data_IF_335123134223
#
_entry.id   IF_335123134223
#
_cell.length_a   1.000
_cell.length_b   1.000
_cell.length_c   1.000
_cell.angle_alpha   90.00
_cell.angle_beta   90.00
_cell.angle_gamma   90.00
#
_symmetry.space_group_name_H-M   'P 1'
#
loop_
_entity.id
_entity.type
_entity.pdbx_description
1 polymer ?
#
# COMPACT_ATOMS: atom_id res chain seq x y z
N UNK A 1 -26.37 -10.74 18.77
CA UNK A 1 -25.60 -10.02 18.89
C UNK A 1 -23.84 -10.09 17.98
N UNK A 2 -24.02 -9.84 16.79
CA UNK A 2 -22.52 -10.49 16.13
C UNK A 2 -20.92 -9.98 17.21
N UNK A 3 -20.56 -10.60 17.66
CA UNK A 3 -19.00 -10.65 17.59
C UNK A 3 -18.13 -9.82 16.79
N UNK A 4 -17.03 -9.17 17.47
CA UNK A 4 -16.34 -8.95 16.19
C UNK A 4 -15.87 -10.35 14.94
N UNK A 5 -15.15 -11.09 16.20
CA UNK A 5 -14.99 -12.24 15.59
C UNK A 5 -15.82 -12.78 14.56
N UNK A 6 -17.41 -12.89 15.36
CA UNK A 6 -18.03 -13.67 14.04
C UNK A 6 -18.07 -12.51 12.65
N UNK A 7 -18.38 -10.92 12.85
CA UNK A 7 -18.50 -10.22 12.02
C UNK A 7 -17.22 -10.60 10.88
N UNK A 8 -15.73 -10.74 11.05
CA UNK A 8 -14.56 -10.93 10.60
C UNK A 8 -14.82 -12.16 9.61
N UNK A 9 -15.29 -13.15 10.50
CA UNK A 9 -15.43 -14.40 9.34
C UNK A 9 -16.38 -14.41 8.43
N UNK A 10 -17.90 -13.54 8.82
CA UNK A 10 -18.64 -13.44 8.15
C UNK A 10 -18.59 -12.84 6.53
N UNK A 11 -16.84 -11.14 7.15
CA UNK A 11 -16.39 -11.25 5.37
C UNK A 11 -15.68 -12.29 4.99
N UNK A 12 -14.74 -12.80 5.48
CA UNK A 12 -13.75 -13.86 5.22
C UNK A 12 -14.55 -14.88 4.51
N UNK A 13 -15.48 -14.85 4.47
CA UNK A 13 -16.82 -16.10 4.02
C UNK A 13 -17.33 -15.71 2.28
N UNK A 14 -16.90 -14.23 2.46
CA UNK A 14 -17.56 -13.71 1.40
C UNK A 14 -16.32 -14.33 0.29
N UNK A 15 -16.92 -14.56 -0.95
CA UNK A 15 -15.67 -15.34 -2.05
C UNK A 15 -14.82 -13.67 -2.49
N UNK A 16 -13.53 -13.66 -2.56
CA UNK A 16 -12.68 -12.54 -2.92
C UNK A 16 -12.66 -12.36 -4.17
N UNK A 17 -12.79 -13.35 -4.95
CA UNK A 17 -12.36 -13.27 -6.65
C UNK A 17 -13.83 -13.62 -7.09
N UNK A 18 -14.43 -13.01 -7.64
CA UNK A 18 -15.80 -13.08 -8.24
C UNK A 18 -15.86 -12.36 -9.35
N UNK A 19 -16.57 -12.55 -10.26
CA UNK A 19 -16.56 -11.94 -11.56
C UNK A 19 -16.93 -10.06 -10.92
N UNK A 20 -16.14 -8.85 -11.73
CA UNK A 20 -16.69 -7.66 -11.43
C UNK A 20 -17.54 -7.29 -11.76
N UNK A 21 -18.34 -6.30 -10.38
CA UNK A 21 -19.57 -6.16 -11.02
C UNK A 21 -19.69 -5.18 -11.72
N UNK A 22 -20.54 -4.47 -12.30
CA UNK A 22 -20.60 -3.29 -12.53
C UNK A 22 -20.83 -2.11 -11.61
N UNK A 23 -19.98 -1.08 -11.51
CA UNK A 23 -19.63 0.41 -10.55
C UNK A 23 -21.12 0.60 -10.55
N UNK A 24 -22.44 0.64 -11.20
CA UNK A 24 -23.38 1.35 -11.01
C UNK A 24 -24.30 0.26 -9.74
N UNK A 25 -24.05 -0.48 -9.43
CA UNK A 25 -24.24 -1.33 -8.31
C UNK A 25 -23.52 -0.94 -6.68
N UNK A 26 -22.10 -1.04 -6.77
CA UNK A 26 -21.84 -0.20 -5.55
C UNK A 26 -21.94 1.23 -5.28
N UNK A 27 -22.75 1.90 -6.50
CA UNK A 27 -23.22 3.96 -6.49
C UNK A 27 -24.74 2.96 -5.80
N UNK A 28 -25.30 2.46 -6.26
CA UNK A 28 -26.37 2.10 -5.66
C UNK A 28 -26.45 1.66 -3.96
N UNK A 29 -25.53 1.05 -3.79
CA UNK A 29 -25.32 0.87 -2.16
C UNK A 29 -24.98 1.98 -1.34
N UNK A 30 -23.77 2.34 -1.74
CA UNK A 30 -23.19 3.87 -1.35
C UNK A 30 -24.74 4.61 -1.11
N UNK A 31 -25.57 4.91 -1.86
CA UNK A 31 -26.67 6.11 -2.09
C UNK A 31 -28.31 5.22 -1.29
N UNK A 32 -28.45 4.10 -1.21
CA UNK A 32 -29.06 3.47 0.22
C UNK A 32 -28.37 3.42 1.55
N UNK A 33 -27.06 4.16 1.38
CA UNK A 33 -26.40 4.80 2.84
C UNK A 33 -25.96 5.60 3.04
N UNK A 34 -27.21 6.10 2.30
CA UNK A 34 -27.36 7.84 2.66
C UNK A 34 -26.24 8.51 2.00
N UNK A 35 -25.51 8.10 0.55
CA UNK A 35 -24.30 8.70 -0.07
C UNK A 35 -23.18 9.59 0.45
N UNK A 36 -22.73 8.72 1.46
CA UNK A 36 -21.57 8.65 2.32
C UNK A 36 -20.53 9.47 1.64
N UNK A 37 -20.23 9.44 0.54
CA UNK A 37 -19.18 10.41 -0.73
C UNK A 37 -19.50 11.57 -0.98
N UNK A 38 -20.67 11.91 -0.65
CA UNK A 38 -21.48 13.05 -1.43
C UNK A 38 -20.85 14.72 -0.46
N UNK A 39 -21.02 15.46 -1.26
CA UNK A 39 -19.85 16.58 -0.34
C UNK A 39 -18.92 16.88 0.20
N UNK A 40 -18.20 15.36 0.17
CA UNK A 40 -16.69 15.10 0.35
C UNK A 40 -15.55 15.61 0.07
N UNK A 41 -14.18 15.80 0.78
CA UNK A 41 -13.10 15.87 0.09
C UNK A 41 -12.22 14.32 -0.41
N UNK A 42 -12.49 14.20 -1.16
CA UNK A 42 -11.62 12.60 -1.57
C UNK A 42 -10.66 12.86 -2.35
N UNK A 43 -9.53 12.32 -2.17
CA UNK A 43 -8.29 11.70 -2.96
C UNK A 43 -8.47 10.39 -3.31
N UNK A 44 -8.43 10.32 -4.79
CA UNK A 44 -8.65 8.66 -5.10
C UNK A 44 -6.90 8.30 -5.60
N UNK A 45 -6.40 7.30 -5.26
CA UNK A 45 -5.16 6.36 -5.38
C UNK A 45 -5.34 5.18 -6.23
N UNK A 46 -4.55 5.38 -7.13
CA UNK A 46 -4.44 3.99 -8.13
C UNK A 46 -3.30 3.65 -8.31
N UNK A 47 -2.84 2.76 -9.33
CA UNK A 47 -1.21 2.38 -8.92
C UNK A 47 -1.30 0.99 -9.39
N UNK A 48 0.17 0.52 -9.82
CA UNK A 48 0.83 -0.72 -9.25
C UNK A 48 1.14 -0.48 -7.67
N UNK A 49 2.45 -0.24 -7.82
CA UNK A 49 3.13 -0.39 -6.56
C UNK A 49 2.79 1.09 -5.94
N UNK A 50 3.29 1.19 -4.72
CA UNK A 50 3.25 2.75 -3.96
C UNK A 50 1.73 3.75 -3.81
N UNK A 51 0.92 3.19 -4.04
CA UNK A 51 -0.60 3.50 -3.74
C UNK A 51 -0.66 3.79 -2.08
N UNK A 52 -0.90 2.50 -1.17
CA UNK A 52 -0.54 2.71 -0.21
C UNK A 52 0.01 3.82 0.97
N UNK A 53 1.49 3.50 0.30
CA UNK A 53 2.98 4.70 0.70
C UNK A 53 2.18 6.37 0.26
N UNK A 54 1.70 6.56 -0.85
CA UNK A 54 1.32 7.71 -1.57
C UNK A 54 0.39 8.18 -0.10
N UNK A 55 -0.85 7.42 -0.23
CA UNK A 55 -2.02 7.40 0.71
C UNK A 55 -1.48 7.87 2.27
N UNK A 56 -0.53 7.07 2.74
CA UNK A 56 0.00 7.52 3.89
C UNK A 56 1.13 8.87 3.90
N UNK A 57 1.41 9.34 3.55
CA UNK A 57 2.27 10.30 2.72
C UNK A 57 0.79 11.42 3.00
N UNK A 58 -0.17 11.10 1.59
CA UNK A 58 -1.27 12.36 2.27
C UNK A 58 -2.08 12.27 3.74
N UNK A 59 -2.27 11.20 4.05
CA UNK A 59 -2.85 11.35 5.40
C UNK A 59 -1.66 12.16 6.71
N UNK A 60 -0.67 11.64 6.71
CA UNK A 60 0.21 12.30 7.64
C UNK A 60 0.27 13.86 7.90
N UNK A 61 0.52 14.44 6.37
CA UNK A 61 0.70 15.67 6.16
C UNK A 61 -0.90 16.49 6.40
N UNK A 62 -1.93 15.62 6.34
CA UNK A 62 -3.23 16.41 6.58
C UNK A 62 -3.43 16.38 8.08
N UNK A 63 -3.42 15.41 8.46
CA UNK A 63 -3.54 14.71 10.17
C UNK A 63 -2.52 16.42 10.94
N UNK A 64 -0.93 15.95 10.62
CA UNK A 64 -0.15 16.98 10.71
C UNK A 64 -1.16 18.67 10.95
N UNK A 65 -1.81 19.00 10.12
CA UNK A 65 -2.18 20.12 10.38
C UNK A 65 -3.75 20.71 10.66
N UNK A 66 -3.72 19.43 11.74
CA UNK A 66 -5.48 19.26 12.28
C UNK A 66 -6.56 18.82 11.37
N UNK A 67 -6.36 18.32 10.16
CA UNK A 67 -7.56 17.70 9.52
C UNK A 67 -7.79 16.43 9.94
N UNK A 68 -8.91 15.87 9.81
CA UNK A 68 -9.71 14.86 10.26
C UNK A 68 -9.64 13.96 8.89
N UNK A 69 -8.81 13.26 9.12
CA UNK A 69 -8.21 12.14 7.92
C UNK A 69 -8.73 10.86 7.11
N UNK A 70 -9.86 10.17 6.75
CA UNK A 70 -10.16 9.07 7.07
C UNK A 70 -9.76 8.46 5.80
N UNK A 71 -8.70 7.34 6.12
CA UNK A 71 -7.82 6.52 5.51
C UNK A 71 -8.13 4.74 4.80
N UNK A 72 -8.63 4.74 3.47
CA UNK A 72 -9.28 3.48 3.15
C UNK A 72 -8.08 2.45 2.55
N UNK A 73 -7.60 1.65 2.85
CA UNK A 73 -6.34 0.53 2.40
C UNK A 73 -6.74 -0.73 1.96
N UNK A 74 -5.50 -1.37 0.88
CA UNK A 74 -5.62 -3.02 0.82
C UNK A 74 -4.32 -3.13 0.38
N UNK A 75 -4.06 -4.65 1.04
CA UNK A 75 -4.92 -5.27 2.26
C UNK A 75 -4.19 -4.83 3.39
N UNK A 76 -4.35 -5.52 4.37
CA UNK A 76 -4.23 -5.31 5.71
C UNK A 76 -3.10 -6.64 5.99
N UNK A 77 -2.39 -6.02 7.08
CA UNK A 77 -1.10 -7.22 7.68
C UNK A 77 -1.72 -7.88 8.27
N UNK A 78 -2.38 -7.28 10.07
CA UNK A 78 -3.15 -8.86 10.91
C UNK A 78 -4.41 -8.16 11.26
N UNK A 79 -5.01 -7.06 10.87
CA UNK A 79 -6.44 -7.03 11.69
C UNK A 79 -6.94 -6.16 10.51
N UNK A 80 -8.27 -6.68 10.31
CA UNK A 80 -8.79 -6.17 9.31
C UNK A 80 -9.04 -4.54 9.32
N UNK A 81 -9.37 -4.20 10.48
CA UNK A 81 -9.27 -2.81 10.86
C UNK A 81 -8.35 -1.87 10.59
N UNK A 82 -7.79 -2.65 9.98
CA UNK A 82 -6.05 -1.64 9.78
C UNK A 82 -6.31 -0.78 8.10
N UNK A 83 -7.74 -1.65 7.17
CA UNK A 83 -7.99 -1.25 6.45
C UNK A 83 -9.12 0.50 6.39
N UNK A 84 -9.02 1.00 7.97
CA UNK A 84 -9.82 2.05 8.00
C UNK A 84 -9.04 2.69 8.95
N UNK A 85 -8.64 3.92 8.69
CA UNK A 85 -7.92 4.15 9.76
C UNK A 85 -8.22 5.80 9.69
N UNK A 86 -8.48 6.82 10.77
CA UNK A 86 -9.20 7.96 11.11
C UNK A 86 -7.64 8.73 11.77
N UNK A 87 -7.06 9.51 11.51
CA UNK A 87 -5.79 10.38 11.55
C UNK A 87 -4.79 8.87 12.02
N UNK A 88 -4.67 7.71 10.95
CA UNK A 88 -3.59 7.12 10.80
C UNK A 88 -3.61 5.91 12.02
N UNK A 89 -4.85 6.06 12.95
CA UNK A 89 -5.02 5.33 13.76
C UNK A 89 -6.52 3.90 13.50
N UNK A 90 -6.21 2.76 13.33
CA UNK A 90 -6.90 1.85 13.03
C UNK A 90 -8.32 2.22 13.59
N UNK A 91 -9.61 1.80 13.27
CA UNK A 91 -10.22 2.28 13.82
C UNK A 91 -11.02 0.94 14.85
N UNK A 92 -11.92 1.12 16.30
CA UNK A 92 -11.95 0.05 17.43
C UNK A 92 -12.85 -0.56 16.67
N UNK A 93 -12.88 -2.05 17.53
CA UNK A 93 -13.84 -3.64 16.94
C UNK A 93 -15.39 -2.65 17.07
N UNK A 94 -15.44 -1.80 17.74
CA UNK A 94 -16.84 -1.33 18.46
C UNK A 94 -17.63 -0.25 16.81
N UNK A 95 -16.63 0.44 16.38
CA UNK A 95 -17.03 1.35 15.41
C UNK A 95 -16.60 -0.28 13.74
N UNK A 96 -16.05 -0.76 13.96
CA UNK A 96 -15.84 -1.64 12.68
C UNK A 96 -17.01 -2.61 12.64
N UNK A 97 -17.14 -3.15 14.14
CA UNK A 97 -18.78 -3.47 13.91
C UNK A 97 -20.29 -2.99 13.97
N UNK A 98 -19.96 -1.80 14.53
CA UNK A 98 -21.30 -0.61 13.64
C UNK A 98 -21.82 -0.93 12.62
N UNK A 99 -20.41 -0.91 11.82
CA UNK A 99 -20.30 -0.37 9.88
C UNK A 99 -20.59 -1.38 9.56
N UNK A 100 -19.98 -2.72 9.62
CA UNK A 100 -20.87 -4.01 9.76
C UNK A 100 -22.43 -4.34 10.25
N UNK A 101 -22.42 -3.86 10.70
CA UNK A 101 -24.21 -4.11 11.27
C UNK A 101 -24.87 -3.74 9.79
N UNK A 102 -24.61 -2.20 9.52
CA UNK A 102 -25.01 -0.98 8.87
C UNK A 102 -24.76 -1.94 7.42
N UNK A 103 -24.01 -2.17 6.76
CA UNK A 103 -23.54 -2.94 5.81
C UNK A 103 -24.48 -3.82 5.30
N UNK A 104 -24.34 -5.04 6.56
CA UNK A 104 -24.66 -6.50 6.56
C UNK A 104 -26.54 -6.13 6.06
N UNK A 105 -26.91 -5.20 7.27
CA UNK A 105 -28.78 -5.09 6.51
C UNK A 105 -28.70 -4.37 5.44
N UNK A 106 -28.24 -4.00 5.35
CA UNK A 106 -28.10 -3.29 3.27
C UNK A 106 -28.19 -4.63 2.54
N UNK A 107 -26.81 -5.35 2.76
CA UNK A 107 -27.02 -6.55 2.12
C UNK A 107 -27.70 -7.92 1.99
N UNK A 108 -28.43 -7.76 3.34
CA UNK A 108 -29.46 -8.55 3.16
C UNK A 108 -30.85 -8.20 2.69
N UNK A 109 -30.91 -6.89 2.53
CA UNK A 109 -32.15 -6.23 1.98
C UNK A 109 -32.29 -6.23 0.65
N UNK A 110 -30.83 -6.23 0.00
CA UNK A 110 -30.70 -6.69 -1.12
C UNK A 110 -31.00 -7.71 -1.73
N UNK A 111 -30.41 -9.04 -1.03
CA UNK A 111 -31.05 -10.13 -1.03
C UNK A 111 -32.39 -10.36 -1.22
N UNK A 112 -33.04 -10.13 0.08
CA UNK A 112 -34.84 -9.84 0.49
C UNK A 112 -35.44 -9.39 -1.53
N UNK A 113 -34.80 -8.34 -1.47
CA UNK A 113 -35.19 -7.58 -3.52
C UNK A 113 -34.50 -8.45 -4.13
N UNK A 114 -34.21 -10.10 -4.41
CA UNK A 114 -33.79 -10.77 -5.37
C UNK A 114 -32.38 -10.13 -6.11
N UNK A 115 -31.72 -9.50 -5.51
CA UNK A 115 -30.38 -8.45 -5.96
C UNK A 115 -29.37 -9.60 -5.73
N UNK A 116 -28.22 -9.07 -5.75
CA UNK A 116 -26.93 -9.19 -5.30
C UNK A 116 -26.40 -9.07 -4.01
N UNK A 117 -25.33 -9.62 -3.60
CA UNK A 117 -24.64 -9.16 -2.66
C UNK A 117 -23.29 -9.02 -2.68
N UNK A 118 -23.38 -7.53 -1.89
CA UNK A 118 -21.81 -7.03 -2.51
C UNK A 118 -20.89 -7.89 -2.17
N UNK A 119 -19.73 -7.95 -2.90
CA UNK A 119 -18.52 -8.86 -2.66
C UNK A 119 -17.56 -8.24 -1.37
N UNK A 120 -16.97 -9.47 -1.43
CA UNK A 120 -15.53 -8.89 -0.28
C UNK A 120 -15.10 -7.71 -0.08
N UNK A 121 -14.59 -7.33 -1.17
CA UNK A 121 -13.97 -5.45 -1.69
C UNK A 121 -14.95 -4.84 -1.43
N UNK A 122 -16.07 -5.08 -2.28
CA UNK A 122 -17.43 -3.91 -1.97
C UNK A 122 -17.94 -3.93 -0.45
N UNK A 123 -18.11 -4.76 -0.15
CA UNK A 123 -18.30 -4.75 1.65
C UNK A 123 -17.57 -4.13 2.35
N UNK A 124 -16.54 -3.99 2.62
CA UNK A 124 -15.25 -3.43 2.99
C UNK A 124 -15.34 -1.98 2.98
N UNK A 125 -15.30 -1.76 1.46
CA UNK A 125 -15.59 0.17 1.01
C UNK A 125 -16.96 0.50 1.27
N UNK A 126 -17.95 0.10 1.32
CA UNK A 126 -19.02 0.06 2.21
C UNK A 126 -18.91 0.49 3.43
N UNK A 127 -18.48 -0.36 4.22
CA UNK A 127 -17.78 -0.30 5.64
C UNK A 127 -17.38 1.38 5.85
N UNK A 128 -15.90 1.59 5.47
CA UNK A 128 -15.22 2.33 5.68
C UNK A 128 -15.90 3.42 4.96
N UNK A 129 -16.81 3.80 4.09
CA UNK A 129 -17.73 5.10 3.61
C UNK A 129 -18.57 5.30 4.69
N UNK A 130 -19.46 4.47 5.48
CA UNK A 130 -20.00 4.52 6.67
C UNK A 130 -19.33 4.82 7.62
N UNK A 131 -17.99 5.01 8.42
CA UNK A 131 -17.35 4.86 9.35
C UNK A 131 -16.83 6.16 8.89
N UNK A 132 -16.04 6.62 7.95
CA UNK A 132 -15.84 8.56 7.65
C UNK A 132 -17.13 8.92 7.29
N UNK A 133 -18.22 8.80 7.39
CA UNK A 133 -19.23 9.83 7.54
C UNK A 133 -19.64 9.94 9.24
N UNK A 134 -20.06 9.09 9.65
CA UNK A 134 -20.04 8.73 11.26
C UNK A 134 -18.79 9.63 11.76
N UNK A 135 -17.95 9.38 11.62
CA UNK A 135 -16.32 10.40 12.11
C UNK A 135 -16.38 11.70 11.40
N UNK A 136 -17.57 11.43 11.17
CA UNK A 136 -16.90 13.21 10.05
C UNK A 136 -15.87 13.74 9.64
N UNK A 137 -15.33 13.03 9.14
CA UNK A 137 -13.81 13.54 8.77
C UNK A 137 -14.22 14.65 7.39
N UNK A 138 -13.18 15.31 7.22
CA UNK A 138 -12.71 16.51 6.43
C UNK A 138 -12.18 15.87 5.26
N UNK A 139 -11.52 15.07 5.03
CA UNK A 139 -10.90 14.47 3.97
C UNK A 139 -10.83 12.84 3.77
N UNK A 140 -11.33 12.27 2.65
CA UNK A 140 -11.06 10.81 2.75
C UNK A 140 -10.29 10.57 1.52
N UNK A 141 -9.20 9.88 1.97
CA UNK A 141 -8.07 9.08 0.94
C UNK A 141 -8.39 7.91 0.52
N UNK A 142 -8.39 7.42 -0.61
CA UNK A 142 -9.20 6.11 -0.92
C UNK A 142 -7.91 5.27 -2.17
N UNK A 143 -7.50 4.41 -1.28
CA UNK A 143 -7.18 3.36 -2.38
C UNK A 143 -7.46 2.57 -3.22
N UNK A 144 -7.69 2.40 -4.47
CA UNK A 144 -7.87 1.33 -4.75
C UNK A 144 -7.75 -0.05 -4.57
N UNK A 145 -8.54 -1.25 -4.83
CA UNK A 145 -8.42 -2.60 -4.67
C UNK A 145 -7.07 -3.28 -5.72
N UNK A 146 -7.58 -2.92 -6.59
CA UNK A 146 -7.69 -3.91 -8.24
C UNK A 146 -7.90 -3.23 -9.36
N UNK A 147 -7.12 -2.63 -10.39
CA UNK A 147 -6.82 -1.82 -11.20
C UNK A 147 -7.55 -0.32 -10.88
N UNK A 148 -8.35 -0.28 -11.50
CA UNK A 148 -9.37 1.68 -11.28
C UNK A 148 -10.59 1.18 -11.57
N UNK A 149 -10.84 1.06 -12.92
CA UNK A 149 -11.77 1.33 -13.74
C UNK A 149 -13.09 0.68 -13.65
N UNK A 150 -12.94 -0.64 -12.65
CA UNK A 150 -14.62 -1.43 -12.01
C UNK A 150 -13.74 -1.72 -10.83
N UNK A 151 -12.80 -0.86 -10.13
CA UNK A 151 -12.82 -1.38 -8.66
C UNK A 151 -13.83 -0.32 -7.84
N UNK A 152 -14.10 -1.04 -6.80
CA UNK A 152 -14.99 -0.51 -6.01
C UNK A 152 -15.44 0.61 -5.29
N UNK A 153 -14.18 1.52 -5.34
CA UNK A 153 -14.06 2.48 -4.54
C UNK A 153 -14.02 3.53 -5.74
N UNK A 154 -14.18 3.49 -7.32
CA UNK A 154 -14.59 4.27 -8.40
C UNK A 154 -15.99 4.43 -8.25
N UNK A 155 -16.92 3.99 -7.65
CA UNK A 155 -18.54 4.16 -7.20
C UNK A 155 -18.26 5.83 -6.99
N UNK A 156 -17.30 6.58 -6.12
CA UNK A 156 -17.60 7.98 -5.94
C UNK A 156 -17.13 8.48 -7.55
N UNK A 157 -17.98 9.58 -7.09
CA UNK A 157 -18.41 10.32 -8.42
C UNK A 157 -17.78 11.64 -8.25
N UNK A 158 -17.11 12.49 -7.56
CA UNK A 158 -16.55 13.89 -7.07
C UNK A 158 -15.30 13.99 -6.65
N UNK A 159 -14.06 13.20 -6.53
CA UNK A 159 -12.75 12.82 -5.88
C UNK A 159 -12.36 14.91 -6.41
N UNK A 160 -11.41 15.08 -5.43
CA UNK A 160 -11.40 16.79 -5.79
C UNK A 160 -9.52 15.74 -6.09
N UNK A 161 -9.21 15.35 -6.17
CA UNK A 161 -7.77 14.26 -6.95
C UNK A 161 -8.15 13.33 -7.56
N UNK A 162 -7.43 13.00 -8.52
CA UNK A 162 -7.39 11.73 -9.02
C UNK A 162 -5.36 11.13 -9.13
N UNK A 163 -5.10 10.32 -8.38
CA UNK A 163 -3.69 9.44 -8.19
C UNK A 163 -3.14 8.65 -8.89
N UNK A 164 -2.13 8.87 -9.64
CA UNK A 164 -2.00 7.30 -10.54
C UNK A 164 -0.40 6.99 -10.10
N UNK A 165 -0.27 6.37 -9.17
CA UNK A 165 1.19 6.13 -8.62
C UNK A 165 1.79 5.10 -9.80
N UNK A 166 3.22 4.72 -9.49
CA UNK A 166 3.81 3.64 -10.52
C UNK A 166 3.17 2.91 -11.48
N UNK A 167 3.76 2.36 -12.89
CA UNK A 167 2.62 1.19 -13.27
C UNK A 167 3.58 0.49 -13.69
N UNK A 168 3.52 -0.86 -13.45
CA UNK A 168 4.18 -1.82 -13.80
C UNK A 168 3.21 -3.21 -13.92
N UNK A 169 4.12 -4.11 -14.74
CA UNK A 169 3.24 -5.21 -14.85
C UNK A 169 3.00 -6.39 -13.61
N UNK A 170 1.48 -6.14 -13.61
CA UNK A 170 1.27 -7.49 -11.98
C UNK A 170 -0.43 -7.41 -12.09
N UNK A 171 -0.78 -8.67 -11.84
CA UNK A 171 -2.33 -9.08 -12.47
C UNK A 171 -2.46 -9.37 -14.01
N UNK A 172 -1.93 -9.97 -14.45
CA UNK A 172 -1.99 -9.67 -15.97
C UNK A 172 -3.31 -10.41 -16.00
N UNK A 173 -3.31 -11.50 -15.61
CA UNK A 173 -4.51 -12.41 -15.72
C UNK A 173 -5.58 -11.54 -15.33
N UNK A 174 -5.84 -9.92 -14.94
CA UNK A 174 -7.30 -9.29 -14.47
C UNK A 174 -7.09 -7.90 -15.55
N UNK A 175 -5.62 -7.45 -15.31
CA UNK A 175 -5.59 -5.72 -16.01
C UNK A 175 -5.20 -6.04 -17.31
N UNK A 176 -4.28 -6.91 -18.06
CA UNK A 176 -3.96 -7.22 -19.25
C UNK A 176 -2.60 -7.08 -19.40
N UNK A 177 -1.90 -7.49 -20.82
CA UNK A 177 -0.55 -7.94 -20.49
C UNK A 177 0.49 -7.06 -21.06
N UNK A 178 0.00 -5.83 -20.80
CA UNK A 178 0.83 -4.55 -21.45
C UNK A 178 0.61 -3.22 -20.66
N UNK A 179 1.80 -3.16 -20.76
CA UNK A 179 1.76 -1.52 -19.83
C UNK A 179 0.32 -0.30 -20.24
N UNK A 180 0.26 -0.02 -21.47
CA UNK A 180 -0.89 0.46 -21.70
C UNK A 180 -2.14 0.12 -21.57
N UNK A 181 -2.43 -1.32 -21.15
CA UNK A 181 -3.66 -2.03 -20.80
C UNK A 181 -4.05 -1.17 -19.55
N UNK A 182 -2.91 -1.85 -18.53
CA UNK A 182 -2.89 -1.43 -17.53
C UNK A 182 -3.11 -0.36 -16.89
N UNK A 183 -1.93 0.56 -17.51
CA UNK A 183 -2.74 2.40 -17.53
C UNK A 183 -3.67 3.03 -17.92
N UNK A 184 -4.45 1.81 -19.13
CA UNK A 184 -6.02 2.56 -18.88
C UNK A 184 -7.18 2.08 -18.08
N UNK A 185 -6.79 0.68 -17.58
CA UNK A 185 -7.55 0.25 -16.43
C UNK A 185 -7.34 0.77 -15.04
N UNK A 186 -5.94 1.77 -14.94
CA UNK A 186 -6.11 2.37 -13.75
C UNK A 186 -6.55 4.19 -13.61
N UNK A 187 -6.37 4.17 -15.20
CA UNK A 187 -7.01 5.21 -15.80
C UNK A 187 -8.16 5.81 -15.38
N UNK A 188 -8.83 4.75 -15.32
CA UNK A 188 -10.34 4.04 -14.93
C UNK A 188 -11.14 5.12 -13.77
N UNK A 189 -10.11 5.21 -13.10
CA UNK A 189 -10.20 6.41 -11.84
C UNK A 189 -10.83 8.28 -12.53
N UNK A 190 -9.87 8.51 -13.03
CA UNK A 190 -10.22 9.60 -13.69
C UNK A 190 -11.33 10.17 -14.07
N UNK A 191 -11.91 11.33 -13.13
CA UNK A 191 -13.36 12.15 -13.17
C UNK A 191 -13.02 13.23 -14.54
N UNK A 192 -14.12 13.68 -15.37
CA UNK A 192 -14.34 14.75 -15.64
C UNK A 192 -14.13 16.30 -14.92
N UNK A 193 -12.78 17.06 -15.50
CA UNK A 193 -12.65 18.37 -14.77
C UNK A 193 -11.71 18.26 -13.86
N UNK A 194 -11.26 16.80 -13.04
CA UNK A 194 -11.39 16.78 -11.89
C UNK A 194 -9.34 16.49 -12.12
N UNK A 195 -8.24 16.97 -11.26
CA UNK A 195 -7.16 16.72 -11.29
C UNK A 195 -6.62 15.72 -11.81
N UNK A 196 -5.53 15.35 -12.21
CA UNK A 196 -4.36 13.93 -12.39
C UNK A 196 -3.09 14.36 -12.27
N UNK A 197 -2.61 13.86 -11.26
CA UNK A 197 -1.37 14.11 -11.02
C UNK A 197 -0.70 12.20 -10.92
N UNK A 198 0.11 12.08 -11.78
CA UNK A 198 0.22 10.59 -12.02
C UNK A 198 2.38 10.60 -12.30
N UNK A 199 2.78 9.61 -11.88
CA UNK A 199 4.12 9.04 -12.05
C UNK A 199 4.39 9.12 -13.68
N UNK A 200 5.42 9.92 -14.70
CA UNK A 200 5.56 10.19 -15.54
C UNK A 200 6.57 9.13 -15.89
N UNK A 201 7.51 8.35 -15.18
CA UNK A 201 8.64 7.89 -15.70
C UNK A 201 8.38 6.93 -16.46
N UNK A 202 7.22 6.11 -16.81
CA UNK A 202 6.85 5.29 -17.94
C UNK A 202 6.09 5.56 -19.27
N UNK A 203 6.87 6.12 -20.02
CA UNK A 203 6.33 6.93 -21.02
C UNK A 203 5.17 6.64 -21.91
N UNK A 204 4.75 5.38 -21.73
CA UNK A 204 3.74 4.03 -22.37
C UNK A 204 2.19 4.87 -21.15
N UNK A 205 2.71 4.35 -20.17
CA UNK A 205 1.68 4.61 -19.39
C UNK A 205 1.14 6.50 -18.90
N UNK A 206 2.18 7.30 -19.08
CA UNK A 206 2.04 8.11 -19.01
C UNK A 206 1.35 8.71 -20.53
N UNK A 207 1.28 8.38 -21.81
CA UNK A 207 0.58 8.65 -22.97
C UNK A 207 -1.12 7.94 -22.91
N UNK A 208 -1.04 6.87 -22.05
CA UNK A 208 -2.65 6.47 -22.13
C UNK A 208 -3.27 7.67 -20.92
N UNK A 209 -2.54 7.61 -19.75
CA UNK A 209 -3.21 8.61 -18.45
C UNK A 209 -3.26 10.37 -19.33
N UNK A 210 -2.51 10.87 -19.92
CA UNK A 210 -2.31 12.38 -20.07
C UNK A 210 -3.60 12.01 -21.44
N UNK A 211 -3.51 10.83 -22.55
CA UNK A 211 -4.94 11.10 -23.24
C UNK A 211 -6.04 11.26 -22.73
N UNK A 212 -6.38 10.02 -21.55
CA UNK A 212 -7.58 10.28 -20.78
C UNK A 212 -8.01 11.34 -19.95
N UNK A 213 -6.82 12.28 -19.31
CA UNK A 213 -7.43 13.40 -18.66
C UNK A 213 -7.40 14.70 -19.78
N UNK A 214 -6.79 14.70 -21.31
CA UNK A 214 -7.28 14.96 -22.37
C UNK A 214 -8.96 15.19 -22.40
N UNK A 215 -9.30 13.63 -22.86
CA UNK A 215 -10.43 13.08 -23.14
C UNK A 215 -12.03 14.02 -22.20
N UNK A 216 -11.21 13.91 -20.73
CA UNK A 216 -11.76 14.42 -19.71
C UNK A 216 -11.70 15.88 -19.26
N UNK A 217 -11.18 16.80 -19.91
CA UNK A 217 -11.01 18.23 -19.64
C UNK A 217 -9.95 18.07 -18.46
N UNK A 218 -9.16 16.89 -18.10
CA UNK A 218 -9.02 17.52 -16.99
C UNK A 218 -7.65 18.18 -16.72
N UNK A 219 -7.30 18.93 -15.79
CA UNK A 219 -6.11 19.77 -15.96
C UNK A 219 -4.86 18.35 -15.04
N UNK A 220 -3.37 18.33 -15.39
CA UNK A 220 -2.74 16.87 -15.18
C UNK A 220 -1.41 17.58 -14.78
N UNK A 221 -0.90 17.10 -13.77
CA UNK A 221 0.80 17.33 -13.36
C UNK A 221 0.99 15.74 -13.64
N UNK A 222 2.45 15.98 -14.23
CA UNK A 222 3.17 14.55 -14.37
C UNK A 222 4.45 15.00 -13.36
N UNK A 223 4.76 14.01 -12.68
CA UNK A 223 5.91 13.84 -11.63
C UNK A 223 6.79 12.63 -12.34
N UNK A 224 8.58 13.07 -12.32
CA UNK A 224 9.53 12.37 -12.85
C UNK A 224 10.59 12.25 -11.74
N UNK A 225 11.41 11.40 -11.64
CA UNK A 225 12.59 11.31 -11.18
C UNK A 225 13.31 12.47 -11.21
N UNK A 226 13.67 13.11 -12.64
CA UNK A 226 14.32 14.01 -13.03
C UNK A 226 14.12 15.35 -11.91
N UNK A 227 12.92 15.61 -11.38
CA UNK A 227 12.81 16.53 -10.04
C UNK A 227 13.29 16.42 -8.93
N UNK A 228 13.38 14.95 -8.55
CA UNK A 228 14.22 14.91 -7.60
C UNK A 228 16.23 14.43 -7.41
N UNK A 229 16.27 15.18 -6.13
CA UNK A 229 17.72 15.07 -5.89
C UNK A 229 18.35 14.41 -4.45
N UNK A 230 18.89 13.16 -4.69
CA UNK A 230 19.14 12.89 -3.80
C UNK A 230 20.29 13.41 -3.04
N UNK A 231 20.27 13.70 -1.88
CA UNK A 231 21.03 14.48 -0.50
C UNK A 231 21.89 12.85 0.45
N UNK A 232 21.16 12.56 0.66
CA UNK A 232 21.22 11.40 2.08
C UNK A 232 20.72 10.10 1.95
N UNK A 233 21.44 9.04 1.84
CA UNK A 233 20.53 7.52 2.35
C UNK A 233 20.81 6.67 3.23
N UNK A 234 20.73 7.04 4.10
CA UNK A 234 20.57 6.20 5.54
C UNK A 234 19.84 5.13 5.65
N UNK A 235 20.50 4.15 6.66
CA UNK A 235 19.16 3.01 7.38
C UNK A 235 17.86 4.20 8.07
N UNK A 236 18.21 5.05 8.66
CA UNK A 236 17.03 5.84 8.93
C UNK A 236 16.06 6.38 8.05
N UNK A 237 16.57 6.36 7.04
CA UNK A 237 15.68 7.31 6.17
C UNK A 237 16.65 7.92 4.83
N UNK A 238 15.78 8.87 3.63
CA UNK A 238 16.35 9.75 2.32
C UNK A 238 16.32 11.35 2.84
N UNK A 239 17.20 11.47 2.95
CA UNK A 239 17.04 13.18 2.70
C UNK A 239 17.43 13.12 0.86
N UNK A 240 16.46 14.60 0.87
CA UNK A 240 16.06 14.51 -1.26
C UNK A 240 15.61 16.14 -1.21
N UNK A 241 15.64 16.49 -1.99
CA UNK A 241 15.19 17.72 -2.86
C UNK A 241 13.98 17.52 -3.59
N UNK A 242 12.51 18.04 -3.28
CA UNK A 242 11.59 17.20 -4.37
C UNK A 242 11.37 18.91 -4.92
N UNK A 243 11.36 19.03 -6.96
CA UNK A 243 11.02 20.35 -7.11
C UNK A 243 9.61 20.16 -7.27
N UNK A 244 8.86 20.94 -6.46
CA UNK A 244 7.28 21.28 -6.70
C UNK A 244 6.36 22.54 -7.20
N UNK A 245 5.87 22.05 -8.27
CA UNK A 245 4.95 23.19 -9.15
C UNK A 245 4.77 24.50 -8.06
N UNK A 246 3.86 23.99 -7.34
CA UNK A 246 3.27 25.30 -5.98
C UNK A 246 4.54 25.30 -4.93
N UNK A 247 5.19 24.70 -4.64
CA UNK A 247 6.24 25.04 -3.40
C UNK A 247 7.62 25.07 -4.12
N UNK A 248 8.53 24.93 -5.35
CA UNK A 248 9.35 25.01 -5.48
C UNK A 248 10.59 23.94 -4.87
N UNK A 249 11.57 24.09 -5.21
CA UNK A 249 12.53 23.24 -4.32
C UNK A 249 12.28 23.10 -2.88
N UNK A 250 12.21 21.65 -2.38
CA UNK A 250 11.50 21.36 -1.51
C UNK A 250 12.37 20.45 -0.54
N UNK A 251 12.96 20.83 0.40
CA UNK A 251 14.07 19.52 1.22
C UNK A 251 13.37 18.78 1.80
N UNK A 252 13.08 17.19 1.90
CA UNK A 252 12.19 16.16 2.36
C UNK A 252 12.91 15.28 3.46
N UNK A 253 12.53 14.68 4.06
CA UNK A 253 13.02 13.37 4.88
C UNK A 253 11.88 12.43 4.65
N UNK A 254 12.74 11.39 4.44
CA UNK A 254 11.57 10.27 4.23
C UNK A 254 11.97 9.31 5.08
N UNK A 255 10.98 9.24 5.86
CA UNK A 255 11.66 7.73 7.56
C UNK A 255 11.67 6.51 6.62
N UNK A 256 11.40 6.33 5.54
CA UNK A 256 11.50 4.62 4.89
C UNK A 256 13.42 4.75 4.19
N UNK A 257 13.49 3.49 4.07
CA UNK A 257 14.76 3.17 3.48
C UNK A 257 14.94 2.78 2.12
N UNK A 258 14.08 3.00 1.63
CA UNK A 258 14.47 3.17 -0.89
C UNK A 258 13.77 3.80 -1.36
N UNK A 259 14.97 4.14 -2.07
CA UNK A 259 14.61 5.20 -3.26
C UNK A 259 12.99 5.35 -3.69
N UNK A 260 12.48 4.35 -4.25
CA UNK A 260 11.02 4.99 -4.27
C UNK A 260 10.39 5.23 -3.97
N UNK A 261 10.17 5.56 -2.37
CA UNK A 261 9.46 6.57 -1.77
C UNK A 261 9.66 7.77 -2.08
N UNK A 262 10.55 8.36 -2.66
CA UNK A 262 11.22 9.58 -2.92
C UNK A 262 9.98 10.05 -4.15
N UNK A 263 9.39 9.31 -4.73
CA UNK A 263 8.70 9.47 -5.88
C UNK A 263 7.63 9.22 -5.19
N UNK A 264 6.92 8.65 -4.73
CA UNK A 264 5.31 8.43 -3.68
C UNK A 264 5.77 9.73 -2.92
N UNK A 265 6.31 10.54 -2.27
CA UNK A 265 6.93 11.44 -1.51
C UNK A 265 6.83 12.37 -2.45
N UNK A 266 7.30 12.63 -3.55
CA UNK A 266 7.05 13.92 -4.58
C UNK A 266 5.86 13.84 -5.24
N UNK A 267 4.72 12.34 -5.31
CA UNK A 267 3.73 12.25 -6.00
C UNK A 267 2.48 13.02 -4.65
N UNK A 268 2.89 12.77 -3.40
CA UNK A 268 1.99 13.32 -2.48
C UNK A 268 2.43 15.14 -2.39
N UNK A 269 3.72 15.71 -2.16
CA UNK A 269 3.52 16.90 -2.37
C UNK A 269 3.34 17.46 -3.84
N UNK A 270 2.97 16.77 -4.90
CA UNK A 270 2.06 17.42 -5.94
C UNK A 270 1.22 17.43 -6.12
N UNK A 271 0.59 16.59 -5.25
CA UNK A 271 -0.87 16.33 -4.83
C UNK A 271 -1.43 17.22 -3.96
N UNK A 272 -1.02 17.42 -3.25
CA UNK A 272 -0.72 18.46 -1.65
C UNK A 272 -0.50 19.90 -2.43
N UNK A 273 0.01 20.45 -3.64
CA UNK A 273 0.40 21.49 -4.37
C UNK A 273 -0.89 21.65 -5.07
N UNK A 274 -1.23 20.76 -5.49
CA UNK A 274 -2.58 20.80 -6.33
C UNK A 274 -3.61 21.46 -5.75
N UNK A 275 -3.85 20.82 -4.49
CA UNK A 275 -4.89 21.01 -3.33
C UNK A 275 -5.08 22.51 -2.97
N UNK A 276 -3.45 23.22 -2.58
CA UNK A 276 -3.14 24.03 -2.32
C UNK A 276 -4.92 24.88 -1.40
N UNK A 277 -5.69 25.32 -2.58
CA UNK A 277 -6.22 26.06 -2.07
C UNK A 277 -7.39 25.57 -1.27
N UNK A 278 -7.45 24.28 -1.11
CA UNK A 278 -8.26 23.84 -0.37
C UNK A 278 -8.13 23.19 1.03
N UNK A 279 -6.56 23.26 1.52
CA UNK A 279 -6.09 23.06 2.74
C UNK A 279 -5.66 24.34 3.28
N UNK A 280 -4.58 25.12 2.39
CA UNK A 280 -4.02 26.67 3.09
C UNK A 280 -2.92 26.04 3.39
N UNK A 281 -2.34 25.26 3.59
CA UNK A 281 -0.83 24.81 4.25
C UNK A 281 0.39 25.50 3.47
N UNK A 282 1.50 25.16 3.82
CA UNK A 282 2.24 25.82 3.60
C UNK A 282 3.75 24.31 3.43
N UNK A 283 4.95 25.43 2.93
CA UNK A 283 5.83 24.22 2.69
C UNK A 283 6.11 23.74 3.55
N UNK A 284 6.64 24.71 4.72
CA UNK A 284 7.22 24.08 5.81
C UNK A 284 6.16 23.23 6.45
N UNK A 285 4.89 22.90 6.56
CA UNK A 285 3.54 22.23 7.64
C UNK A 285 4.12 21.56 6.92
N UNK A 286 3.89 20.73 5.36
CA UNK A 286 4.18 19.46 4.51
C UNK A 286 5.15 19.02 5.03
N UNK A 287 6.50 19.47 4.97
CA UNK A 287 7.59 18.99 5.48
C UNK A 287 7.32 18.65 6.61
N UNK A 288 7.13 19.23 7.61
CA UNK A 288 6.83 18.54 8.92
C UNK A 288 6.17 17.02 8.95
N UNK A 289 4.31 17.58 8.20
CA UNK A 289 3.87 15.46 8.17
C UNK A 289 4.59 14.90 7.26
N UNK A 290 5.44 14.93 6.48
CA UNK A 290 6.27 14.41 5.86
C UNK A 290 7.32 13.41 6.61
N UNK A 291 7.84 13.95 7.04
CA UNK A 291 9.13 13.56 7.94
C UNK A 291 8.26 12.53 8.87
N UNK A 292 7.34 12.65 9.55
CA UNK A 292 6.70 11.44 10.58
C UNK A 292 5.86 10.58 9.98
N UNK A 293 6.01 10.15 9.14
CA UNK A 293 4.43 9.53 8.13
C UNK A 293 4.85 7.76 8.60
N UNK A 294 4.25 7.15 8.81
CA UNK A 294 4.56 6.02 8.94
C UNK A 294 3.46 4.98 8.29
N UNK A 295 4.27 3.77 7.73
CA UNK A 295 3.44 3.30 6.39
C UNK A 295 3.88 1.65 7.18
N UNK A 296 3.06 0.41 7.45
CA UNK A 296 3.52 -0.55 7.90
C UNK A 296 3.68 -1.56 6.54
N UNK A 297 4.47 -2.29 7.27
CA UNK A 297 5.46 -3.09 6.04
C UNK A 297 5.92 -2.53 4.48
N UNK A 298 6.47 -1.55 4.32
CA UNK A 298 7.36 -0.72 3.43
C UNK A 298 8.29 -0.14 3.38
N UNK A 299 9.50 -1.53 3.76
CA UNK A 299 10.70 -0.80 3.75
C UNK A 299 10.60 -0.25 5.23
N UNK A 300 10.21 -0.63 6.34
CA UNK A 300 9.79 -0.07 7.39
C UNK A 300 10.60 -0.74 8.34
N UNK A 301 11.49 -0.14 9.64
CA UNK A 301 12.25 -0.08 10.60
C UNK A 301 11.25 -0.41 11.46
N UNK A 302 11.33 -1.58 12.04
CA UNK A 302 10.37 -1.80 13.38
C UNK A 302 11.81 -2.24 14.56
N UNK A 303 12.86 -2.59 14.24
CA UNK A 303 14.10 -2.05 15.39
C UNK A 303 14.91 -1.56 15.03
N UNK A 304 15.92 -1.16 15.93
CA UNK A 304 17.41 -0.90 15.18
C UNK A 304 18.37 -1.56 14.26
N UNK A 305 17.86 -1.95 12.93
CA UNK A 305 19.11 -2.26 11.86
C UNK A 305 18.07 -3.02 11.35
N UNK A 306 16.43 -3.42 11.66
CA UNK A 306 15.56 -4.84 11.65
C UNK A 306 14.81 -3.77 10.95
N UNK A 307 14.54 -4.14 9.19
CA UNK A 307 13.77 -3.70 8.14
C UNK A 307 12.74 -4.83 7.73
N UNK A 308 11.98 -4.39 7.59
CA UNK A 308 10.72 -5.31 7.38
C UNK A 308 9.72 -4.51 5.93
N UNK A 309 9.63 -5.43 4.73
CA UNK A 309 8.70 -5.37 3.25
C UNK A 309 8.35 -6.12 3.11
N UNK A 310 7.11 -6.05 2.73
CA UNK A 310 5.61 -6.65 1.65
C UNK A 310 6.41 -7.14 0.16
N UNK A 311 7.47 -7.08 -0.13
CA UNK A 311 7.88 -7.12 -1.84
C UNK A 311 7.69 -8.63 -1.91
N UNK A 312 7.22 -8.74 -2.61
CA UNK A 312 6.77 -9.96 -3.56
C UNK A 312 6.49 -10.18 -4.97
N UNK A 313 6.13 -9.10 -5.78
CA UNK A 313 6.37 -9.39 -7.08
C UNK A 313 7.58 -8.63 -7.91
N UNK A 314 7.80 -8.88 -8.39
CA UNK A 314 8.99 -8.69 -9.63
C UNK A 314 9.54 -6.86 -9.74
N UNK A 315 8.76 -6.23 -9.57
CA UNK A 315 8.97 -5.07 -9.42
C UNK A 315 9.10 -4.38 -8.34
N UNK A 316 8.93 -5.09 -7.30
CA UNK A 316 9.04 -5.02 -5.62
C UNK A 316 10.32 -5.37 -5.39
N UNK A 317 10.47 -6.50 -5.85
CA UNK A 317 11.63 -7.65 -5.71
C UNK A 317 13.08 -6.96 -6.09
N UNK A 318 12.72 -6.14 -7.44
CA UNK A 318 14.06 -5.62 -8.17
C UNK A 318 14.02 -4.35 -7.19
N UNK A 319 13.32 -3.59 -6.25
CA UNK A 319 13.37 -2.38 -5.91
C UNK A 319 13.94 -2.91 -4.31
N UNK A 320 13.62 -3.24 -3.54
CA UNK A 320 14.32 -4.56 -3.06
C UNK A 320 15.71 -5.02 -3.15
N UNK A 321 16.12 -5.09 -4.19
CA UNK A 321 17.17 -5.75 -4.41
C UNK A 321 18.28 -4.68 -4.58
N UNK A 322 17.52 -3.24 -5.19
CA UNK A 322 18.46 -2.17 -5.34
C UNK A 322 18.76 -1.55 -4.15
N UNK A 323 17.68 -1.06 -3.01
CA UNK A 323 17.93 -1.05 -1.71
C UNK A 323 19.38 -1.59 -0.69
N UNK A 324 18.98 -2.92 -0.83
CA UNK A 324 19.91 -3.26 -0.14
C UNK A 324 20.94 -3.01 -0.84
N UNK A 325 21.52 -3.78 -2.24
CA UNK A 325 22.86 -3.26 -2.60
C UNK A 325 23.50 -2.31 -1.98
N UNK A 326 22.88 -0.91 -2.08
CA UNK A 326 23.60 0.21 -1.13
C UNK A 326 23.85 -0.05 -0.28
N UNK A 327 23.28 -0.69 0.64
CA UNK A 327 23.23 -0.58 2.46
C UNK A 327 24.45 -1.89 2.35
N UNK A 328 24.62 -3.42 1.39
CA UNK A 328 25.70 -4.75 1.79
C UNK A 328 27.21 -3.60 1.30
N UNK A 329 27.19 -2.42 0.94
CA UNK A 329 28.73 -1.51 1.20
C UNK A 329 29.17 -1.47 2.10
N UNK A 330 28.40 -0.95 3.89
CA UNK A 330 28.70 -0.86 4.55
C UNK A 330 28.19 -1.82 5.67
N UNK A 331 27.05 -2.56 5.39
CA UNK A 331 26.95 -3.79 6.43
C UNK A 331 27.04 -4.95 5.94
N UNK A 332 27.01 -5.46 6.73
CA UNK A 332 27.18 -7.07 7.05
C UNK A 332 25.04 -7.07 6.82
N UNK A 333 25.19 -8.04 5.72
CA UNK A 333 23.52 -8.51 5.78
C UNK A 333 22.82 -10.00 6.06
N UNK A 334 21.73 -10.18 6.80
CA UNK A 334 21.43 -10.71 7.02
C UNK A 334 19.51 -11.06 6.49
N UNK A 335 19.46 -11.82 5.98
CA UNK A 335 17.79 -12.27 5.63
C UNK A 335 17.07 -12.94 6.13
N UNK A 336 15.90 -13.14 6.61
CA UNK A 336 14.83 -13.46 6.70
C UNK A 336 14.20 -13.64 5.60
N UNK A 337 13.68 -15.50 5.36
CA UNK A 337 13.19 -14.74 3.94
C UNK A 337 11.51 -15.89 4.13
N UNK A 338 10.20 -15.85 3.46
CA UNK A 338 9.53 -16.63 3.35
C UNK A 338 8.91 -16.09 1.71
N UNK A 339 7.76 -16.96 1.03
CA UNK A 339 6.66 -16.46 0.12
C UNK A 339 5.77 -17.53 0.34
N UNK A 340 4.77 -17.01 -0.33
CA UNK A 340 3.52 -18.05 -0.87
C UNK A 340 3.75 -19.19 -1.80
N UNK A 341 3.30 -20.10 -1.95
CA UNK A 341 3.45 -20.79 -2.57
C UNK A 341 2.86 -20.65 -4.36
N UNK A 342 2.06 -20.09 -5.00
CA UNK A 342 1.13 -19.55 -6.09
C UNK A 342 2.47 -18.51 -6.62
N UNK A 343 3.27 -18.38 -6.81
CA UNK A 343 4.77 -17.46 -6.82
C UNK A 343 5.90 -18.11 -7.26
N UNK A 344 6.47 -17.72 -8.69
CA UNK A 344 7.63 -18.04 -9.18
C UNK A 344 8.99 -17.68 -8.51
N UNK A 345 8.88 -18.63 -7.22
CA UNK A 345 9.81 -17.88 -5.95
C UNK A 345 11.00 -18.38 -6.69
N UNK A 346 11.22 -19.61 -7.42
CA UNK A 346 12.43 -19.67 -7.82
C UNK A 346 13.45 -18.34 -8.49
N UNK A 347 12.72 -18.49 -9.50
CA UNK A 347 13.57 -17.02 -10.44
C UNK A 347 13.56 -15.58 -9.50
N UNK A 348 12.57 -15.45 -8.48
CA UNK A 348 12.50 -14.73 -7.43
C UNK A 348 14.09 -14.83 -6.94
N UNK A 349 14.19 -16.07 -6.05
CA UNK A 349 15.17 -15.92 -5.41
C UNK A 349 16.73 -15.99 -5.97
N UNK A 350 16.72 -16.35 -7.57
CA UNK A 350 18.19 -16.04 -8.21
C UNK A 350 18.14 -14.86 -8.80
N UNK A 351 17.23 -13.99 -8.67
CA UNK A 351 17.27 -12.39 -8.84
C UNK A 351 18.09 -12.08 -7.75
N UNK A 352 17.37 -11.99 -6.70
CA UNK A 352 17.79 -11.43 -5.36
C UNK A 352 19.35 -11.95 -5.15
N UNK A 353 19.78 -12.92 -5.22
CA UNK A 353 21.07 -13.85 -5.05
C UNK A 353 22.20 -13.51 -6.10
N UNK A 354 21.51 -13.05 -7.63
CA UNK A 354 22.24 -12.57 -8.41
C UNK A 354 22.58 -10.84 -8.46
N UNK A 355 22.39 -10.03 -7.15
CA UNK A 355 22.13 -8.79 -7.13
C UNK A 355 22.61 -8.46 -5.86
N UNK A 356 22.54 -9.43 -4.69
CA UNK A 356 22.92 -9.11 -3.35
C UNK A 356 23.97 -10.27 -2.83
N UNK A 357 24.62 -9.81 -1.97
CA UNK A 357 25.15 -11.25 -0.96
C UNK A 357 24.98 -11.28 0.56
N UNK A 358 24.79 -12.15 1.00
CA UNK A 358 24.23 -12.35 2.46
C UNK A 358 25.21 -13.14 3.14
N UNK A 359 25.04 -12.35 4.63
CA UNK A 359 26.36 -13.15 5.52
C UNK A 359 25.45 -14.31 6.21
N UNK A 360 23.92 -13.96 6.14
CA UNK A 360 23.19 -15.60 6.68
C UNK A 360 21.69 -15.04 5.63
N UNK A 361 21.17 -16.18 5.91
CA UNK A 361 19.53 -16.03 5.26
C UNK A 361 19.09 -17.14 6.29
N UNK A 362 17.89 -17.20 6.70
CA UNK A 362 17.37 -17.80 7.19
C UNK A 362 15.31 -17.88 6.23
N UNK A 363 15.22 -18.76 6.26
CA UNK A 363 14.50 -19.54 5.60
C UNK A 363 13.23 -19.96 6.84
N UNK A 364 11.69 -19.39 6.63
CA UNK A 364 10.66 -19.89 7.34
C UNK A 364 9.48 -20.23 6.25
N UNK A 365 8.49 -20.51 7.29
CA UNK A 365 7.11 -20.58 6.96
C UNK A 365 6.28 -19.83 7.25
N UNK A 366 4.67 -19.70 6.90
CA UNK A 366 3.88 -18.50 7.23
C UNK A 366 2.99 -19.87 7.20
N UNK A 367 1.50 -19.23 8.53
CA UNK A 367 0.61 -20.37 8.49
C UNK A 367 -0.08 -20.30 7.22
N UNK A 368 -0.98 -21.17 6.99
CA UNK A 368 -2.49 -21.31 5.89
C UNK A 368 -2.01 -22.03 5.00
N UNK A 369 -2.78 -22.15 3.65
CA UNK A 369 -2.90 -23.00 2.83
C UNK A 369 -1.94 -22.76 1.70
N UNK A 370 -1.26 -21.65 1.64
CA UNK A 370 -0.36 -21.47 0.62
C UNK A 370 1.21 -21.30 0.79
N UNK A 371 1.40 -21.47 2.59
CA UNK A 371 2.68 -21.85 2.69
C UNK A 371 3.85 -22.74 1.74
N UNK A 372 4.75 -21.69 1.52
CA UNK A 372 5.64 -22.80 0.63
C UNK A 372 6.66 -23.42 1.61
N UNK A 373 7.69 -24.34 1.60
CA UNK A 373 8.29 -24.72 2.41
C UNK A 373 9.64 -24.51 2.20
N UNK A 374 10.01 -24.13 4.13
CA UNK A 374 11.48 -23.24 4.46
C UNK A 374 12.70 -24.04 3.81
N UNK A 375 12.51 -25.59 3.83
CA UNK A 375 13.63 -26.17 3.20
C UNK A 375 13.91 -26.22 1.84
N UNK A 376 12.91 -25.82 1.39
CA UNK A 376 12.91 -25.87 -0.51
C UNK A 376 13.72 -24.92 -0.12
N UNK A 377 12.91 -23.31 0.17
CA UNK A 377 13.57 -21.99 -0.19
C UNK A 377 15.56 -22.02 0.15
N UNK A 378 15.75 -23.01 1.48
CA UNK A 378 16.81 -23.34 1.67
C UNK A 378 17.71 -23.57 0.75
N UNK A 379 17.11 -24.74 0.06
CA UNK A 379 17.53 -25.33 -1.13
C UNK A 379 18.20 -24.40 -2.27
N UNK A 380 17.15 -23.51 -2.26
CA UNK A 380 17.43 -22.53 -3.86
C UNK A 380 18.28 -21.75 -3.21
N UNK A 381 18.44 -21.26 -2.18
CA UNK A 381 19.24 -20.07 -1.66
C UNK A 381 20.40 -20.79 -1.58
N UNK A 382 20.90 -21.97 -1.41
CA UNK A 382 22.44 -22.93 -1.30
C UNK A 382 22.47 -22.55 -2.91
N UNK A 383 21.99 -23.28 -3.63
CA UNK A 383 22.14 -23.59 -5.20
C UNK A 383 22.55 -22.15 -6.01
N UNK A 384 22.02 -20.97 -4.99
CA UNK A 384 22.49 -20.00 -5.68
C UNK A 384 23.50 -18.90 -4.62
N UNK A 385 24.78 -19.75 -4.41
CA UNK A 385 25.37 -19.33 -3.95
C UNK A 385 25.55 -19.08 -2.04
N UNK A 386 24.18 -19.21 -1.40
CA UNK A 386 24.33 -18.70 -0.16
C UNK A 386 25.22 -19.52 0.62
N UNK A 387 25.96 -19.66 1.31
CA UNK A 387 26.88 -20.31 2.51
C UNK A 387 26.62 -20.55 3.45
N UNK A 388 25.85 -19.34 4.18
CA UNK A 388 25.32 -20.08 5.68
C UNK A 388 23.92 -19.32 5.42
N UNK A 389 22.95 -20.72 5.04
CA UNK A 389 21.30 -20.80 5.20
C UNK A 389 21.06 -21.84 6.24
N UNK A 390 19.94 -21.42 6.81
CA UNK A 390 19.23 -21.96 8.03
C UNK A 390 17.81 -22.40 7.66
N UNK A 391 17.22 -23.17 8.23
CA UNK A 391 16.17 -23.53 7.84
C UNK A 391 15.19 -23.14 9.76
N UNK A 392 13.98 -22.53 9.78
CA UNK A 392 13.69 -22.55 11.13
C UNK A 392 12.09 -22.69 10.17
N UNK A 393 11.12 -23.29 10.55
CA UNK A 393 10.00 -23.36 10.18
C UNK A 393 8.90 -22.75 11.15
N UNK A 394 8.98 -22.28 12.13
CA UNK A 394 8.45 -21.12 13.23
C UNK A 394 8.96 -19.54 12.60
N UNK A 395 7.99 -19.14 12.21
CA UNK A 395 8.74 -17.56 12.36
C UNK A 395 9.10 -16.82 12.87
N UNK A 396 8.66 -16.82 14.56
CA UNK A 396 8.85 -16.34 15.80
C UNK A 396 10.34 -16.40 16.27
N UNK A 397 10.72 -17.72 15.61
CA UNK A 397 11.88 -18.65 16.32
C UNK A 397 13.13 -18.30 15.24
N UNK A 398 12.53 -18.12 13.46
CA UNK A 398 12.96 -17.71 12.81
C UNK A 398 13.83 -16.17 12.95
N UNK A 399 12.89 -15.23 13.30
CA UNK A 399 13.41 -14.27 13.31
C UNK A 399 14.27 -13.52 14.61
N UNK A 400 14.16 -14.78 16.00
CA UNK A 400 14.83 -14.61 16.83
C UNK A 400 16.36 -14.95 16.25
N UNK A 401 16.58 -16.20 15.80
CA UNK A 401 17.46 -16.62 15.05
C UNK A 401 18.13 -15.89 13.99
N UNK A 402 17.43 -15.41 13.52
CA UNK A 402 18.00 -13.72 12.00
C UNK A 402 18.60 -12.82 12.79
N UNK A 403 17.98 -12.41 14.12
CA UNK A 403 18.17 -11.35 14.86
C UNK A 403 19.88 -11.36 15.65
N UNK A 404 19.71 -12.56 15.90
CA UNK A 404 21.17 -12.97 16.91
C UNK A 404 22.46 -13.22 15.69
N UNK A 405 21.79 -13.28 14.38
CA UNK A 405 22.80 -13.41 13.04
C UNK A 405 23.37 -12.31 12.73
N UNK A 406 22.27 -11.27 12.37
CA UNK A 406 22.34 -9.91 11.87
C UNK A 406 23.57 -9.03 12.69
N UNK A 407 23.65 -9.66 13.99
CA UNK A 407 24.55 -8.69 15.25
C UNK A 407 24.67 -6.99 14.90
N UNK A 408 25.59 -6.40 14.69
CA UNK A 408 25.33 -4.74 14.33
C UNK A 408 25.21 -4.59 12.98
N UNK A 409 24.82 -5.93 12.15
CA UNK A 409 24.54 -5.39 10.58
C UNK A 409 23.17 -5.15 10.27
N UNK A 410 22.67 -5.85 9.61
CA UNK A 410 21.16 -5.05 9.00
C UNK A 410 20.26 -6.78 8.97
N UNK A 411 19.16 -6.45 9.25
CA UNK A 411 17.89 -7.75 9.42
C UNK A 411 17.13 -7.43 7.99
N UNK A 412 17.03 -7.79 7.08
CA UNK A 412 15.49 -8.03 6.36
C UNK A 412 14.84 -9.15 6.50
N UNK A 413 13.41 -8.38 6.89
CA UNK A 413 12.14 -9.48 6.67
C UNK A 413 11.46 -9.37 5.48
N UNK A 414 11.85 -10.33 4.27
CA UNK A 414 10.80 -10.12 3.29
C UNK A 414 10.03 -11.16 2.26
N UNK A 415 9.40 -10.95 1.57
CA UNK A 415 8.63 -12.08 1.08
C UNK A 415 7.40 -12.41 0.69
N UNK A 416 6.67 -12.19 2.08
CA UNK A 416 5.50 -11.58 1.98
C UNK A 416 4.81 -11.05 3.22
N UNK A 417 3.76 -10.03 3.18
CA UNK A 417 2.93 -9.25 4.04
C UNK A 417 2.57 -10.03 5.23
N UNK A 418 2.21 -11.47 5.25
CA UNK A 418 1.78 -12.27 5.93
C UNK A 418 3.36 -12.32 7.24
N UNK A 419 4.35 -12.66 6.49
CA UNK A 419 6.09 -12.96 7.16
C UNK A 419 5.79 -11.49 8.16
N UNK A 420 5.68 -9.82 7.21
CA UNK A 420 5.60 -9.05 8.41
C UNK A 420 4.82 -8.76 8.77
N UNK A 421 3.49 -9.19 8.99
CA UNK A 421 2.25 -9.43 10.02
C UNK A 421 2.75 -9.93 11.41
N UNK A 422 3.14 -10.76 10.89
CA UNK A 422 3.11 -11.88 11.57
C UNK A 422 4.41 -11.35 12.96
N UNK A 423 6.03 -11.30 12.16
CA UNK A 423 7.00 -10.67 13.14
C UNK A 423 6.72 -9.14 13.80
N UNK A 424 6.14 -8.43 13.47
CA UNK A 424 5.75 -7.16 13.29
C UNK A 424 4.63 -7.37 15.10
N UNK A 425 3.49 -8.29 14.94
CA UNK A 425 2.64 -8.57 16.63
C UNK A 425 3.83 -9.45 17.40
N UNK A 426 4.41 -10.31 17.17
CA UNK A 426 5.82 -10.78 17.45
C UNK A 426 6.49 -9.83 18.15
N UNK A 427 7.14 -8.70 18.04
CA UNK A 427 8.03 -7.60 18.34
C UNK A 427 7.18 -6.90 18.84
N UNK A 428 6.22 -6.11 18.41
CA UNK A 428 4.99 -5.74 19.51
C UNK A 428 4.55 -6.22 20.80
N UNK A 429 4.24 -7.44 20.99
CA UNK A 429 4.55 -8.70 22.14
C UNK A 429 5.80 -8.72 23.57
N UNK A 430 6.59 -8.57 22.23
CA UNK A 430 8.12 -8.23 23.28
C UNK A 430 8.50 -7.23 24.31
N UNK A 431 8.51 -5.97 23.09
CA UNK A 431 8.39 -4.55 23.52
C UNK A 431 8.00 -3.83 24.43
N UNK A 432 6.47 -4.29 24.52
CA UNK A 432 5.71 -3.88 25.60
C UNK A 432 5.62 -5.18 26.89
N UNK A 433 6.32 -5.84 27.06
CA UNK A 433 6.60 -6.31 28.63
C UNK A 433 7.85 -6.04 28.82
#
# INVERSE_FOLDING_TARGET
>A
MFTYDEAVNYIEDIPKFTTKNKLEHTRKCLDMLDSPDKDRKIIHVAGTNGKGSVCAFLSTMLEAHGFRCGLFTSPHLVKINERFQINEVMVSDEAFLEAFLRVKKLADELLEAGDYHPTYFEFLFLMGMVIFQKENVDYIILETGLGGRLDATNAVLNPIACVITSISLDHVEYLGNTIAQIAGEKAGIIKPQVPVIFDGNNQEAAEVIKKRAHELGCPWCEVKEENQKLLDFTPEGIHFISRSAAYGDTELFVPFTAKYQMMNASLALETMGVLKEYHGMEKAELVHGMKNTRWQGRMETILPGVIVDGAHNEDGIAKFVETVRHFQKDYEITLLFTTVSDKEFPDMIAKICDGLHFTNVVTTEIWGSRKQSALELAGLFKENGCENVLVETNPEKAFEEAYKLKKDGLLFVVGSLYLVGEIKDYVRRRVHD
#
